data_IF_536633213504
#
_entry.id   IF_536633213504
#
_cell.length_a   1.000
_cell.length_b   1.000
_cell.length_c   1.000
_cell.angle_alpha   90.00
_cell.angle_beta   90.00
_cell.angle_gamma   90.00
#
_symmetry.space_group_name_H-M   'P 1'
#
loop_
_entity.id
_entity.type
_entity.pdbx_description
1 polymer ?
#
# COMPACT_ATOMS: atom_id res chain seq x y z
N UNK A 1 8.97 -69.24 8.51
CA UNK A 1 9.59 -68.34 9.44
C UNK A 1 10.54 -67.20 8.95
N UNK A 2 10.64 -66.17 9.30
CA UNK A 2 11.63 -65.05 9.12
C UNK A 2 10.40 -63.63 8.31
N UNK A 3 9.62 -63.53 8.41
CA UNK A 3 9.49 -61.58 8.30
C UNK A 3 10.50 -60.45 8.31
N UNK A 4 10.82 -60.01 7.53
CA UNK A 4 11.47 -59.14 7.39
C UNK A 4 10.92 -57.76 7.11
N UNK A 5 10.80 -56.85 8.06
CA UNK A 5 10.34 -55.66 7.93
C UNK A 5 12.01 -54.62 7.24
N UNK A 6 11.20 -54.01 6.44
CA UNK A 6 12.16 -52.80 6.53
C UNK A 6 11.57 -51.71 6.97
N UNK A 7 12.21 -51.58 7.74
CA UNK A 7 11.86 -49.59 8.21
C UNK A 7 12.15 -48.48 7.38
N UNK A 8 11.28 -48.23 6.62
CA UNK A 8 12.17 -46.73 5.86
C UNK A 8 11.63 -45.34 6.98
N UNK A 9 12.92 -44.95 7.65
CA UNK A 9 12.93 -43.86 7.97
C UNK A 9 13.11 -42.60 7.30
N UNK A 10 11.77 -42.56 7.09
CA UNK A 10 11.82 -40.45 6.27
C UNK A 10 12.35 -39.72 6.93
N UNK A 11 13.59 -39.01 6.84
CA UNK A 11 13.93 -37.97 7.56
C UNK A 11 13.39 -36.79 6.83
N UNK A 12 12.72 -36.24 7.52
CA UNK A 12 12.00 -34.45 7.25
C UNK A 12 13.22 -33.60 7.10
N UNK A 13 13.52 -33.57 5.97
CA UNK A 13 14.23 -32.54 5.44
C UNK A 13 13.66 -31.16 6.03
N UNK A 14 13.86 -30.76 7.57
CA UNK A 14 13.64 -29.17 8.05
C UNK A 14 14.72 -28.37 7.28
N UNK A 15 14.39 -27.60 6.12
CA UNK A 15 15.44 -26.90 5.35
C UNK A 15 14.62 -25.30 5.95
N UNK A 16 15.29 -24.99 7.41
CA UNK A 16 15.65 -23.95 7.47
C UNK A 16 15.73 -22.66 6.57
N UNK A 17 15.31 -22.21 5.61
CA UNK A 17 15.84 -21.53 5.00
C UNK A 17 16.37 -20.12 5.96
N UNK A 18 18.21 -20.62 6.03
CA UNK A 18 18.56 -19.21 6.86
C UNK A 18 18.51 -17.89 5.60
N UNK A 19 17.90 -17.19 6.40
CA UNK A 19 18.02 -15.90 5.05
C UNK A 19 19.48 -15.10 5.13
N UNK A 20 19.95 -14.98 3.95
CA UNK A 20 21.16 -14.28 3.66
C UNK A 20 21.57 -13.12 4.37
N UNK A 21 22.40 -13.27 5.01
CA UNK A 21 23.15 -11.86 5.72
C UNK A 21 23.53 -11.02 4.45
N UNK A 22 22.86 -9.91 4.46
CA UNK A 22 23.19 -8.53 3.79
C UNK A 22 24.31 -8.10 3.90
N UNK A 23 24.92 -7.17 2.92
CA UNK A 23 26.28 -6.55 2.59
C UNK A 23 25.67 -5.45 3.61
N UNK A 24 26.60 -5.39 5.09
CA UNK A 24 26.30 -4.37 5.64
C UNK A 24 27.66 -3.49 6.15
N UNK A 25 27.63 -2.44 5.86
CA UNK A 25 26.70 -1.44 6.20
C UNK A 25 25.90 -1.34 4.81
N UNK A 26 24.18 -0.70 4.92
CA UNK A 26 23.71 -0.99 3.38
C UNK A 26 23.05 1.05 3.61
N UNK A 27 23.55 1.20 2.43
CA UNK A 27 23.18 3.05 2.39
C UNK A 27 21.84 2.88 1.33
N UNK A 28 20.63 3.76 1.56
CA UNK A 28 19.78 3.60 0.93
C UNK A 28 19.50 5.12 0.78
N UNK A 29 18.58 5.39 -0.45
CA UNK A 29 17.92 7.04 -0.25
C UNK A 29 16.70 6.53 -0.14
N UNK A 30 15.84 6.91 0.67
CA UNK A 30 15.08 6.78 0.47
C UNK A 30 13.76 8.38 0.60
N UNK A 31 13.37 8.78 -0.73
CA UNK A 31 12.90 9.59 -0.94
C UNK A 31 13.51 11.08 -0.93
N UNK A 32 15.22 10.93 -0.78
CA UNK A 32 15.82 12.29 -0.51
C UNK A 32 16.97 11.81 0.86
N UNK A 33 16.25 11.00 2.10
CA UNK A 33 16.72 10.61 3.18
C UNK A 33 17.77 10.20 2.85
N UNK A 34 19.08 9.73 3.38
CA UNK A 34 19.90 8.54 3.46
C UNK A 34 19.55 7.83 4.51
N UNK A 35 19.21 6.25 4.59
CA UNK A 35 19.44 5.73 5.38
C UNK A 35 20.38 5.09 5.58
N UNK A 36 20.70 4.78 6.52
CA UNK A 36 22.00 4.04 6.76
C UNK A 36 21.88 2.55 8.17
N UNK A 37 22.38 1.46 7.44
CA UNK A 37 21.83 0.06 8.31
C UNK A 37 22.52 -0.17 8.38
N UNK A 38 23.33 -0.62 9.66
CA UNK A 38 24.92 -1.23 9.98
C UNK A 38 24.14 -2.65 10.17
N UNK A 39 23.37 -3.28 10.47
CA UNK A 39 22.79 -4.79 10.35
C UNK A 39 20.85 -4.16 9.99
N UNK A 40 21.09 -6.34 9.61
CA UNK A 40 19.50 -6.37 9.05
C UNK A 40 18.57 -6.21 10.53
N UNK A 41 17.71 -5.54 10.24
CA UNK A 41 16.61 -5.59 11.13
C UNK A 41 16.15 -6.77 11.44
N UNK A 42 15.33 -6.78 12.89
CA UNK A 42 14.62 -8.06 13.25
C UNK A 42 13.57 -7.70 14.08
N UNK A 43 12.92 -6.48 14.20
CA UNK A 43 11.91 -6.37 15.26
C UNK A 43 11.30 -5.07 14.37
N UNK A 44 10.15 -5.11 13.89
CA UNK A 44 9.48 -4.15 12.57
C UNK A 44 8.69 -3.75 13.23
N UNK A 45 8.22 -2.32 13.36
CA UNK A 45 6.68 -2.05 13.05
C UNK A 45 6.30 -2.02 11.58
N UNK A 46 5.07 -2.36 10.96
CA UNK A 46 4.61 -1.44 9.99
C UNK A 46 3.56 -0.20 10.76
N UNK A 47 3.20 0.68 10.01
CA UNK A 47 2.18 1.62 10.11
C UNK A 47 1.38 2.16 8.74
N UNK A 48 0.39 1.23 8.36
CA UNK A 48 -0.38 1.56 7.34
C UNK A 48 -1.04 0.16 6.51
N UNK A 49 -2.21 -0.17 6.34
CA UNK A 49 -2.65 -1.55 6.41
C UNK A 49 -1.42 -2.02 4.79
N UNK A 50 -1.42 -1.34 3.77
CA UNK A 50 -0.50 -1.59 2.68
C UNK A 50 1.22 -1.90 3.00
N UNK A 51 1.12 -1.20 4.04
CA UNK A 51 2.54 -1.38 4.76
C UNK A 51 2.86 -2.86 5.50
N UNK A 52 2.37 -3.55 5.95
CA UNK A 52 2.00 -4.80 6.58
C UNK A 52 1.52 -5.72 5.84
N UNK A 53 0.72 -5.65 5.05
CA UNK A 53 0.40 -6.65 3.43
C UNK A 53 1.79 -7.13 2.28
N UNK A 54 2.27 -5.66 2.52
CA UNK A 54 3.59 -6.00 2.03
C UNK A 54 4.61 -6.74 2.60
N UNK A 55 4.85 -6.72 4.29
CA UNK A 55 5.49 -7.45 4.37
C UNK A 55 5.57 -8.58 4.10
N UNK A 56 4.20 -9.19 4.77
CA UNK A 56 3.77 -10.62 4.26
C UNK A 56 3.98 -11.18 2.97
N UNK A 57 3.37 -10.38 1.71
CA UNK A 57 3.73 -10.71 0.70
C UNK A 57 4.80 -11.21 0.57
N UNK A 58 5.85 -10.56 1.22
CA UNK A 58 7.35 -10.45 1.10
C UNK A 58 7.87 -11.75 1.86
N UNK A 59 6.97 -12.83 2.78
CA UNK A 59 7.49 -13.44 3.18
C UNK A 59 7.93 -13.02 4.85
N UNK A 60 7.92 -11.86 5.58
CA UNK A 60 8.23 -11.06 6.54
C UNK A 60 7.89 -10.58 7.74
N UNK A 61 6.83 -11.75 7.31
CA UNK A 61 5.87 -11.43 8.76
C UNK A 61 6.24 -11.81 9.75
N UNK A 62 7.00 -12.54 10.14
CA UNK A 62 7.12 -13.03 11.77
C UNK A 62 8.19 -12.22 12.13
N UNK A 63 8.83 -11.17 10.94
CA UNK A 63 9.77 -9.71 11.78
C UNK A 63 9.03 -8.54 12.41
N UNK A 64 7.46 -8.45 12.16
CA UNK A 64 6.43 -7.86 12.04
C UNK A 64 6.39 -7.96 13.98
N UNK A 65 6.61 -6.85 14.75
CA UNK A 65 6.25 -7.32 15.92
C UNK A 65 5.17 -6.27 16.87
N UNK A 66 4.63 -5.50 15.86
CA UNK A 66 3.76 -4.38 15.84
C UNK A 66 3.33 -4.03 14.64
N UNK A 67 2.03 -3.28 14.26
CA UNK A 67 1.04 -2.77 13.49
C UNK A 67 0.39 -1.49 14.24
N UNK A 68 0.59 -0.52 12.82
CA UNK A 68 -0.69 0.32 13.33
C UNK A 68 -1.22 1.19 12.41
N UNK A 69 -2.04 2.34 12.37
CA UNK A 69 -3.12 2.87 10.98
C UNK A 69 -3.36 1.82 10.38
N UNK A 70 -4.46 1.38 11.69
CA UNK A 70 -5.20 0.43 10.70
C UNK A 70 -6.72 0.97 10.21
N UNK A 71 -7.00 1.98 10.69
CA UNK A 71 -7.71 2.75 10.78
C UNK A 71 -8.78 3.25 9.05
N UNK A 72 -7.69 3.15 8.05
CA UNK A 72 -8.11 3.65 6.99
C UNK A 72 -8.04 2.55 5.83
N UNK A 73 -8.62 1.07 6.03
CA UNK A 73 -8.69 0.55 5.08
C UNK A 73 -9.57 -0.40 5.06
N UNK A 74 -10.32 -1.42 4.05
CA UNK A 74 -10.99 -2.83 4.49
C UNK A 74 -9.58 -4.03 5.05
N UNK A 75 -10.68 -4.82 4.82
CA UNK A 75 -9.72 -6.08 5.93
C UNK A 75 -8.81 -6.29 4.71
N UNK A 76 -7.61 -7.06 5.15
CA UNK A 76 -6.45 -7.15 4.17
C UNK A 76 -6.77 -8.38 2.89
N UNK A 77 -6.23 -8.59 2.32
CA UNK A 77 -6.29 -9.64 0.91
C UNK A 77 -6.14 -11.07 1.75
N UNK A 78 -7.38 -11.48 0.90
CA UNK A 78 -7.33 -12.63 1.50
C UNK A 78 -6.62 -13.56 1.83
N UNK A 79 -5.70 -13.77 1.27
CA UNK A 79 -4.27 -14.48 1.74
C UNK A 79 -3.52 -14.25 2.18
N UNK A 80 -3.68 -12.51 3.03
CA UNK A 80 -2.91 -12.39 3.80
C UNK A 80 -3.46 -12.47 4.94
N UNK A 81 -4.85 -12.08 5.20
CA UNK A 81 -5.73 -12.14 6.48
C UNK A 81 -5.72 -13.00 7.73
N UNK A 82 -4.98 -14.26 7.44
CA UNK A 82 -4.43 -14.97 8.82
C UNK A 82 -3.00 -14.53 9.29
N UNK A 83 -2.25 -14.28 8.08
CA UNK A 83 -0.97 -13.51 8.75
C UNK A 83 -1.14 -11.98 9.42
N UNK A 84 -1.55 -11.53 9.04
CA UNK A 84 -2.36 -9.91 8.81
C UNK A 84 -2.72 -10.19 11.09
N UNK A 85 -3.97 -10.80 11.26
CA UNK A 85 -4.28 -11.10 12.13
C UNK A 85 -3.57 -11.40 13.28
N UNK A 86 -2.53 -12.31 12.98
CA UNK A 86 -1.45 -12.80 13.96
C UNK A 86 -0.30 -11.55 14.36
N UNK A 87 -0.52 -10.59 13.78
CA UNK A 87 0.32 -9.15 14.18
C UNK A 87 -0.04 -8.33 15.42
N UNK A 88 0.58 -8.44 16.09
CA UNK A 88 -0.12 -7.65 17.44
C UNK A 88 -0.72 -5.51 16.85
N UNK A 89 -1.86 -5.71 17.07
CA UNK A 89 -1.99 -3.96 16.93
C UNK A 89 -1.36 -3.37 18.33
N UNK A 90 -0.31 -2.30 17.65
CA UNK A 90 0.09 -1.89 18.71
C UNK A 90 -0.85 -0.50 19.21
N UNK A 91 -1.35 0.54 17.98
CA UNK A 91 -2.44 1.32 17.85
C UNK A 91 -3.62 0.99 16.93
N UNK A 92 -4.61 1.59 17.11
CA UNK A 92 -5.82 1.18 15.82
C UNK A 92 -5.74 2.11 15.12
N UNK A 93 -5.52 3.75 15.82
CA UNK A 93 -5.16 5.13 14.69
C UNK A 93 -3.61 5.26 14.58
N UNK A 94 -3.09 6.61 14.36
CA UNK A 94 -1.86 7.03 13.77
C UNK A 94 -1.06 6.34 14.66
N UNK A 95 0.39 6.05 14.51
CA UNK A 95 1.53 5.39 15.68
C UNK A 95 1.74 6.23 16.42
N UNK A 96 2.22 6.10 17.54
CA UNK A 96 2.51 7.15 18.61
C UNK A 96 4.33 6.57 18.98
N UNK A 97 4.99 8.01 19.25
CA UNK A 97 6.42 7.79 19.28
C UNK A 97 6.53 6.67 20.87
N UNK A 98 5.53 6.85 21.91
CA UNK A 98 5.67 5.83 22.86
C UNK A 98 5.36 4.52 22.38
N UNK A 99 4.53 4.01 21.79
CA UNK A 99 4.16 3.16 21.11
C UNK A 99 4.83 2.13 20.04
N UNK A 100 5.48 2.70 19.49
CA UNK A 100 6.56 2.63 18.92
C UNK A 100 7.87 2.28 19.48
N UNK A 101 8.75 3.22 19.97
CA UNK A 101 9.37 3.18 20.74
C UNK A 101 9.77 1.89 22.38
N UNK A 102 8.39 2.27 22.68
CA UNK A 102 7.97 1.07 23.85
C UNK A 102 8.31 -0.30 22.80
N UNK A 103 7.79 -0.74 22.13
CA UNK A 103 7.46 -1.96 21.09
C UNK A 103 8.98 -2.66 21.25
N UNK A 104 9.84 -1.76 21.41
CA UNK A 104 11.58 -1.98 21.18
C UNK A 104 11.91 -1.91 19.86
N UNK A 105 10.99 -2.02 18.98
CA UNK A 105 11.63 -1.96 17.17
C UNK A 105 13.00 -1.96 17.13
N UNK A 106 13.32 -2.00 16.00
CA UNK A 106 14.60 -1.40 15.53
C UNK A 106 14.46 -0.53 14.02
N UNK A 107 13.24 -1.18 13.61
CA UNK A 107 12.85 -0.52 11.85
C UNK A 107 11.30 -0.16 11.79
N UNK A 108 10.85 0.52 11.43
CA UNK A 108 10.04 1.13 11.12
C UNK A 108 9.47 1.28 9.23
N UNK A 109 8.40 0.95 9.09
CA UNK A 109 7.94 1.19 7.88
C UNK A 109 6.82 1.68 7.38
N UNK A 110 6.60 2.72 7.31
CA UNK A 110 5.88 3.74 7.35
C UNK A 110 5.00 4.23 6.24
N UNK A 111 3.68 4.65 6.10
CA UNK A 111 3.56 5.62 4.63
C UNK A 111 3.48 6.79 5.55
N UNK A 112 3.93 8.19 4.43
CA UNK A 112 4.37 8.99 5.01
C UNK A 112 3.93 10.45 5.43
N UNK A 113 2.22 10.27 5.49
CA UNK A 113 1.67 10.88 6.20
C UNK A 113 1.12 11.02 7.38
N UNK A 114 1.96 9.55 8.20
CA UNK A 114 1.48 8.97 9.44
C UNK A 114 2.81 9.98 10.14
N UNK A 115 3.88 10.31 9.58
CA UNK A 115 4.56 11.46 10.20
C UNK A 115 4.07 13.02 10.49
N UNK A 116 4.23 12.99 11.91
CA UNK A 116 3.87 14.63 12.18
C UNK A 116 4.05 15.01 13.71
N UNK A 117 4.43 16.05 14.09
CA UNK A 117 4.52 16.46 15.64
C UNK A 117 6.13 15.69 16.08
N UNK A 118 5.65 14.95 16.98
CA UNK A 118 7.13 14.66 17.92
C UNK A 118 7.34 13.17 16.89
N UNK A 119 6.83 12.51 15.75
CA UNK A 119 6.89 11.23 15.32
C UNK A 119 7.25 11.58 13.89
N UNK A 120 8.63 11.96 13.81
CA UNK A 120 9.14 11.99 12.75
C UNK A 120 10.61 11.05 12.71
N UNK A 121 10.89 10.85 11.41
CA UNK A 121 12.19 10.15 11.23
C UNK A 121 13.50 9.84 12.56
N UNK A 122 13.49 11.69 12.37
CA UNK A 122 14.52 11.58 12.82
C UNK A 122 14.36 11.71 14.27
N UNK A 123 13.40 12.05 15.14
CA UNK A 123 13.29 11.54 16.26
C UNK A 123 12.71 10.24 17.00
N UNK A 124 12.68 9.27 15.61
CA UNK A 124 12.75 8.04 16.08
C UNK A 124 13.91 7.35 16.00
N UNK A 125 15.03 7.79 15.09
CA UNK A 125 16.47 7.03 14.68
C UNK A 125 17.09 7.72 16.42
N UNK A 126 16.68 8.22 17.12
CA UNK A 126 17.76 9.18 18.05
C UNK A 126 17.11 7.64 19.40
N UNK A 127 16.22 7.10 18.96
CA UNK A 127 16.04 6.18 20.40
C UNK A 127 16.73 4.39 19.03
N UNK A 128 17.48 4.81 17.82
CA UNK A 128 17.94 3.68 17.31
C UNK A 128 16.88 2.69 16.30
N UNK A 129 15.57 3.50 16.06
CA UNK A 129 14.72 2.57 15.26
C UNK A 129 15.28 3.76 13.69
N UNK A 130 15.41 2.34 12.70
CA UNK A 130 15.85 3.11 11.52
C UNK A 130 14.23 3.37 10.75
N UNK A 131 13.99 4.11 10.35
CA UNK A 131 12.41 4.70 9.43
C UNK A 131 13.04 4.53 7.91
N UNK A 132 11.90 3.49 6.85
CA UNK A 132 11.69 3.53 5.77
C UNK A 132 10.24 4.18 5.80
N UNK A 133 10.11 5.27 4.52
CA UNK A 133 9.33 6.21 4.16
C UNK A 133 8.25 5.27 3.20
N UNK A 134 7.12 4.79 3.23
CA UNK A 134 6.44 4.55 1.76
C UNK A 134 5.85 5.86 1.50
N UNK A 135 6.30 6.01 0.44
CA UNK A 135 5.88 7.47 -0.58
C UNK A 135 5.92 7.55 -2.08
N UNK A 136 5.51 6.50 -2.43
CA UNK A 136 5.74 5.82 -3.85
C UNK A 136 4.23 6.50 -4.66
N UNK A 137 4.68 7.50 -5.24
CA UNK A 137 3.74 7.98 -6.39
C UNK A 137 3.32 7.70 -7.75
N UNK A 138 4.63 6.72 -8.42
CA UNK A 138 4.34 5.53 -9.15
C UNK A 138 4.84 4.50 -8.84
N UNK A 139 4.30 3.24 -9.74
CA UNK A 139 4.71 2.32 -9.69
C UNK A 139 5.97 1.77 -9.94
N UNK A 140 6.45 2.60 -10.44
CA UNK A 140 8.67 2.29 -10.34
C UNK A 140 8.83 2.93 -9.04
N UNK A 141 8.20 3.36 -8.45
CA UNK A 141 8.48 3.77 -7.28
C UNK A 141 8.59 2.34 -6.15
N UNK A 142 6.95 2.43 -6.45
CA UNK A 142 6.74 0.96 -5.21
C UNK A 142 7.62 0.04 -5.57
N UNK A 143 7.77 -0.28 -7.11
CA UNK A 143 8.65 -1.36 -7.27
C UNK A 143 10.49 -1.51 -6.80
N UNK A 144 10.49 -0.11 -6.72
CA UNK A 144 12.28 0.29 -5.70
C UNK A 144 12.40 0.43 -4.67
N UNK A 145 10.67 1.04 -3.79
CA UNK A 145 10.67 0.21 -2.27
C UNK A 145 11.15 -1.50 -2.14
N UNK A 146 9.72 -1.60 -2.93
CA UNK A 146 9.96 -3.10 -2.79
C UNK A 146 11.19 -4.15 -2.90
N UNK A 147 12.13 -3.40 -3.86
CA UNK A 147 13.71 -3.93 -4.03
C UNK A 147 14.76 -3.51 -3.12
N UNK A 148 14.33 -2.20 -2.30
CA UNK A 148 14.97 -1.85 -1.45
C UNK A 148 14.96 -2.79 -0.18
N UNK A 149 13.28 -2.73 0.14
CA UNK A 149 12.77 -3.82 1.04
C UNK A 149 13.80 -5.30 1.29
N UNK A 150 13.80 -5.86 0.15
CA UNK A 150 14.50 -6.69 -0.58
C UNK A 150 15.95 -7.03 -0.01
N UNK A 151 16.45 -6.06 -0.47
CA UNK A 151 17.99 -6.04 -0.35
C UNK A 151 18.31 -5.82 1.91
N UNK A 152 17.10 -4.67 1.96
CA UNK A 152 16.94 -4.68 3.56
C UNK A 152 17.07 -5.70 4.73
N UNK A 153 16.19 -7.05 4.32
CA UNK A 153 16.01 -7.98 4.63
C UNK A 153 16.52 -9.06 4.01
N UNK A 154 17.35 -8.97 3.05
CA UNK A 154 17.91 -10.39 2.48
C UNK A 154 16.59 -10.93 1.46
N UNK A 155 15.90 -10.60 1.28
CA UNK A 155 14.85 -11.90 0.34
C UNK A 155 14.76 -11.09 -1.32
N UNK A 156 15.76 -10.77 -1.70
CA UNK A 156 15.93 -9.81 -3.30
C UNK A 156 15.16 -10.76 -4.33
N UNK A 157 15.37 -12.30 -3.75
CA UNK A 157 14.63 -13.31 -4.56
C UNK A 157 13.20 -12.87 -4.99
N UNK A 158 12.89 -12.86 -3.73
CA UNK A 158 11.13 -13.00 -3.19
C UNK A 158 10.53 -11.34 -3.67
N UNK A 159 11.52 -10.38 -3.59
CA UNK A 159 11.08 -8.83 -4.06
C UNK A 159 11.28 -9.62 -5.29
N UNK A 160 11.99 -9.77 -6.13
CA UNK A 160 12.06 -9.83 -7.26
C UNK A 160 10.53 -10.52 -8.19
N UNK A 161 11.10 -11.88 -7.87
CA UNK A 161 9.46 -12.75 -8.25
C UNK A 161 8.11 -11.85 -8.00
N UNK A 162 7.91 -10.91 -6.67
CA UNK A 162 7.05 -10.28 -6.52
C UNK A 162 6.60 -9.12 -7.30
N UNK A 163 7.78 -8.26 -8.05
CA UNK A 163 7.62 -7.31 -9.11
C UNK A 163 7.33 -8.08 -10.12
N UNK A 164 7.86 -8.76 -10.96
CA UNK A 164 7.44 -9.43 -11.97
C UNK A 164 6.19 -9.95 -11.87
N UNK A 165 5.72 -10.42 -11.07
CA UNK A 165 4.21 -11.03 -11.20
C UNK A 165 3.66 -9.69 -11.18
N UNK A 166 3.40 -8.65 -10.18
CA UNK A 166 2.73 -7.06 -10.55
C UNK A 166 3.22 -6.65 -12.04
N UNK A 167 4.32 -6.58 -13.14
CA UNK A 167 4.51 -6.19 -14.06
C UNK A 167 3.45 -7.43 -14.95
N UNK A 168 3.44 -8.01 -15.06
CA UNK A 168 3.09 -9.11 -15.80
C UNK A 168 1.65 -8.79 -15.80
N UNK A 169 1.19 -8.77 -14.66
CA UNK A 169 -0.73 -8.01 -14.32
C UNK A 169 -0.84 -6.95 -15.05
N UNK A 170 0.00 -6.12 -14.86
CA UNK A 170 -0.03 -4.96 -15.29
C UNK A 170 0.25 -5.30 -16.66
N UNK A 171 0.99 -5.68 -17.72
CA UNK A 171 0.90 -5.69 -19.15
C UNK A 171 -0.16 -6.73 -19.79
N UNK A 172 -0.33 -7.58 -18.60
CA UNK A 172 -1.87 -8.02 -19.18
C UNK A 172 -2.72 -7.60 -19.09
N UNK A 173 -3.16 -6.29 -18.57
CA UNK A 173 -3.86 -5.72 -18.76
C UNK A 173 -3.44 -4.43 -19.86
N UNK A 174 -2.86 -3.88 -19.67
CA UNK A 174 -2.37 -3.38 -20.96
C UNK A 174 -2.88 -3.83 -22.95
N UNK A 175 -2.37 -5.32 -22.35
CA UNK A 175 -2.35 -6.02 -23.76
C UNK A 175 -4.06 -6.08 -24.07
N UNK A 176 -5.11 -5.98 -23.11
CA UNK A 176 -6.50 -6.12 -23.35
C UNK A 176 -6.81 -5.04 -23.83
N UNK A 177 -6.29 -3.73 -23.51
CA UNK A 177 -6.79 -2.36 -23.58
C UNK A 177 -6.02 -1.55 -24.65
N UNK A 178 -5.24 -2.21 -25.53
CA UNK A 178 -4.64 -1.39 -26.61
C UNK A 178 -5.22 -1.39 -27.71
N UNK A 179 -4.72 0.14 -28.34
CA UNK A 179 -5.60 0.17 -29.42
C UNK A 179 -7.10 0.92 -29.24
N UNK A 180 -7.77 1.04 -27.58
CA UNK A 180 -8.93 1.59 -26.75
C UNK A 180 -8.53 2.98 -27.08
N UNK A 181 -9.70 3.78 -26.84
CA UNK A 181 -9.27 5.03 -26.40
C UNK A 181 -9.42 5.55 -24.67
N UNK A 182 -8.69 6.03 -24.59
CA UNK A 182 -8.64 6.65 -22.92
C UNK A 182 -10.33 6.77 -22.17
N UNK A 183 -10.49 5.87 -21.58
CA UNK A 183 -11.85 6.82 -20.14
C UNK A 183 -11.60 8.02 -19.26
N UNK A 184 -12.52 9.04 -19.27
CA UNK A 184 -12.45 9.50 -17.94
C UNK A 184 -12.84 9.24 -17.05
N UNK A 185 -12.32 9.43 -16.13
CA UNK A 185 -12.39 8.74 -14.36
C UNK A 185 -12.46 9.79 -13.93
N UNK A 186 -13.10 9.46 -12.75
CA UNK A 186 -13.11 10.92 -11.53
C UNK A 186 -12.74 9.53 -10.16
N UNK A 187 -11.75 9.77 -8.84
CA UNK A 187 -11.63 9.29 -8.42
C UNK A 187 -12.49 10.20 -6.88
N UNK A 188 -13.51 9.05 -6.48
CA UNK A 188 -14.14 9.94 -5.57
C UNK A 188 -13.50 9.29 -3.60
N UNK A 189 -12.14 9.79 -3.06
CA UNK A 189 -12.19 9.48 -2.18
C UNK A 189 -13.32 9.49 -0.53
N UNK A 190 -13.33 11.51 -0.64
CA UNK A 190 -14.30 11.87 0.49
C UNK A 190 -15.05 13.00 0.50
N UNK A 191 -16.11 13.26 0.85
CA UNK A 191 -16.93 14.38 0.90
C UNK A 191 -16.06 15.66 1.69
N UNK A 192 -15.84 16.91 1.08
CA UNK A 192 -15.33 18.37 1.82
C UNK A 192 -16.32 19.31 2.06
N UNK A 193 -17.81 18.77 2.24
CA UNK A 193 -18.88 19.48 2.36
C UNK A 193 -19.18 20.65 1.34
N UNK A 194 -18.15 20.76 0.27
CA UNK A 194 -18.64 22.10 -0.65
C UNK A 194 -17.66 21.24 -1.87
N UNK A 195 -17.34 20.16 -2.08
CA UNK A 195 -16.51 19.73 -3.24
C UNK A 195 -15.88 18.16 -2.51
N UNK A 196 -15.06 17.28 -3.49
CA UNK A 196 -15.09 16.46 -3.31
C UNK A 196 -13.41 16.06 -3.22
N UNK A 197 -12.57 15.28 -1.75
CA UNK A 197 -11.39 15.05 -1.85
C UNK A 197 -11.44 14.01 -3.31
N UNK A 198 -10.04 14.29 -3.45
CA UNK A 198 -9.17 13.51 -4.84
C UNK A 198 -8.22 13.27 -5.67
N UNK A 199 -7.66 12.02 -5.69
CA UNK A 199 -6.25 12.40 -6.39
C UNK A 199 -6.07 12.94 -7.58
N UNK A 200 -4.74 13.88 -7.31
CA UNK A 200 -4.57 14.71 -8.61
C UNK A 200 -3.22 14.06 -9.12
N UNK A 201 -2.39 14.84 -9.89
CA UNK A 201 -1.43 14.24 -10.91
C UNK A 201 -0.14 13.57 -10.11
N UNK A 202 0.64 14.15 -9.40
CA UNK A 202 1.64 13.31 -8.46
C UNK A 202 1.15 12.29 -7.75
N UNK A 203 -0.13 11.19 -7.79
CA UNK A 203 -0.88 10.56 -7.35
C UNK A 203 -0.56 9.01 -7.61
N UNK A 204 0.04 7.65 -6.97
CA UNK A 204 -0.10 6.47 -7.25
C UNK A 204 -1.56 6.14 -8.00
N UNK A 205 -2.37 6.36 -7.80
CA UNK A 205 -3.94 6.05 -8.45
C UNK A 205 -3.99 6.54 -10.00
N UNK A 206 -3.45 8.01 -9.63
CA UNK A 206 -3.92 8.50 -11.20
C UNK A 206 -2.97 7.57 -12.41
N UNK A 207 -1.85 7.48 -11.83
CA UNK A 207 -0.80 6.04 -12.23
C UNK A 207 -1.26 5.13 -12.73
N UNK A 208 -2.04 4.36 -11.38
CA UNK A 208 -3.14 2.75 -11.63
C UNK A 208 -4.05 2.90 -12.63
N UNK A 209 -5.05 4.29 -12.59
CA UNK A 209 -6.00 4.74 -14.11
C UNK A 209 -5.04 4.91 -15.54
N UNK A 210 -3.99 5.18 -15.26
CA UNK A 210 -3.36 5.30 -16.82
C UNK A 210 -3.10 3.93 -17.18
N UNK A 211 -2.35 3.31 -16.48
CA UNK A 211 -2.03 1.82 -16.79
C UNK A 211 -3.28 1.36 -17.56
N UNK A 212 -4.17 1.29 -16.69
CA UNK A 212 -5.30 0.53 -16.76
C UNK A 212 -6.57 1.09 -18.00
N UNK A 213 -5.83 2.16 -18.87
CA UNK A 213 -6.61 2.54 -20.18
C UNK A 213 -7.67 3.84 -19.86
N UNK A 214 -7.28 4.22 -18.32
CA UNK A 214 -8.01 5.83 -18.23
C UNK A 214 -7.52 6.78 -17.95
N UNK A 215 -8.35 7.80 -17.91
CA UNK A 215 -7.51 9.08 -17.51
C UNK A 215 -8.23 9.58 -16.17
N UNK A 216 -7.53 10.11 -15.47
CA UNK A 216 -7.76 10.93 -14.63
C UNK A 216 -8.14 12.28 -14.73
N UNK A 217 -9.76 12.60 -14.46
CA UNK A 217 -9.91 14.04 -14.56
C UNK A 217 -9.57 15.12 -14.17
N UNK A 218 -8.56 14.67 -12.58
CA UNK A 218 -8.09 15.63 -11.97
C UNK A 218 -6.32 15.62 -12.16
N UNK A 219 -6.24 14.92 -13.28
CA UNK A 219 -4.33 14.38 -13.18
C UNK A 219 -3.61 15.79 -13.65
N UNK A 220 -4.15 17.03 -14.23
CA UNK A 220 -3.83 18.37 -14.36
C UNK A 220 -3.77 18.73 -12.80
N UNK A 221 -3.86 18.39 -11.72
CA UNK A 221 -3.55 19.13 -10.18
C UNK A 221 -2.04 18.81 -9.91
N UNK A 222 -1.23 20.25 -9.32
CA UNK A 222 0.01 19.34 -9.11
C UNK A 222 0.30 19.21 -7.80
N UNK A 223 -1.15 19.00 -6.87
CA UNK A 223 -0.82 17.99 -6.35
C UNK A 223 -1.23 16.70 -5.76
N UNK A 224 -0.64 15.59 -4.96
CA UNK A 224 -1.10 14.27 -4.89
C UNK A 224 -2.81 14.17 -4.44
N UNK A 225 -3.37 15.11 -3.45
CA UNK A 225 -4.52 14.34 -2.97
C UNK A 225 -4.69 16.29 -2.97
N UNK A 226 -6.42 16.33 -3.28
CA UNK A 226 -6.99 17.68 -3.45
C UNK A 226 -8.33 17.68 -3.62
N UNK A 227 -8.97 19.02 -2.46
CA UNK A 227 -10.42 19.25 -2.93
C UNK A 227 -10.66 19.54 -4.30
N UNK A 228 -11.88 18.89 -4.65
CA UNK A 228 -12.29 19.77 -6.14
C UNK A 228 -13.51 20.54 -6.27
N UNK A 229 -14.65 21.00 -6.72
CA UNK A 229 -15.43 21.34 -6.69
C UNK A 229 -16.63 20.59 -7.24
N UNK A 230 -17.97 20.83 -7.34
CA UNK A 230 -18.77 19.56 -7.69
C UNK A 230 -18.91 20.00 -9.13
N UNK A 231 -18.95 21.44 -9.22
CA UNK A 231 -19.19 21.97 -11.01
C UNK A 231 -17.91 21.66 -11.69
N UNK A 232 -17.03 21.68 -10.99
CA UNK A 232 -15.38 20.98 -12.00
C UNK A 232 -15.68 19.64 -12.27
N UNK A 233 -16.11 18.74 -11.43
CA UNK A 233 -16.84 17.13 -11.80
C UNK A 233 -17.50 17.20 -12.77
N UNK A 234 -18.90 17.70 -12.84
CA UNK A 234 -19.90 18.28 -13.80
C UNK A 234 -19.48 18.67 -14.71
N UNK A 235 -18.60 19.75 -14.98
CA UNK A 235 -17.64 20.38 -16.68
C UNK A 235 -16.83 19.09 -17.34
N UNK A 236 -16.32 18.46 -16.22
CA UNK A 236 -15.49 17.37 -17.01
C UNK A 236 -16.22 16.02 -17.79
N UNK A 237 -17.34 15.86 -17.00
CA UNK A 237 -18.02 14.89 -17.45
C UNK A 237 -17.58 13.48 -17.42
N UNK A 238 -17.29 12.71 -16.27
CA UNK A 238 -15.90 11.37 -16.41
C UNK A 238 -17.00 10.29 -17.06
N UNK A 239 -16.35 9.22 -17.61
CA UNK A 239 -17.12 8.11 -17.88
C UNK A 239 -17.35 7.21 -16.73
N UNK A 240 -16.57 7.22 -15.64
CA UNK A 240 -16.97 6.19 -15.09
C UNK A 240 -16.53 7.03 -13.39
N UNK A 241 -16.40 6.38 -12.05
CA UNK A 241 -16.37 7.09 -10.72
C UNK A 241 -15.50 5.72 -9.98
N UNK A 242 -14.50 5.96 -9.30
CA UNK A 242 -13.45 5.23 -8.30
C UNK A 242 -14.31 5.50 -7.21
N UNK A 243 -15.02 4.69 -6.41
CA UNK A 243 -15.29 5.33 -4.90
C UNK A 243 -14.33 4.33 -3.76
N UNK A 244 -13.54 5.10 -2.96
CA UNK A 244 -12.97 4.15 -2.19
C UNK A 244 -13.51 3.94 -0.94
N UNK A 245 -13.91 3.17 -0.45
CA UNK A 245 -14.21 1.57 0.35
C UNK A 245 -13.60 2.00 1.46
N UNK A 246 -14.13 3.19 2.61
CA UNK A 246 -13.79 3.03 4.11
C UNK A 246 -14.54 2.52 4.61
N UNK A 247 -14.52 2.16 6.46
CA UNK A 247 -14.96 1.18 7.33
C UNK A 247 -16.26 2.55 7.69
N UNK A 248 -16.23 3.92 7.16
CA UNK A 248 -16.90 4.82 7.51
C UNK A 248 -16.62 6.20 6.76
N UNK A 249 -17.39 7.00 5.72
CA UNK A 249 -18.57 6.26 5.61
C UNK A 249 -18.33 4.88 4.28
N UNK A 250 -18.89 4.10 4.77
CA UNK A 250 -18.50 2.94 3.33
C UNK A 250 -19.08 3.66 1.88
N UNK A 251 -18.53 2.68 0.89
CA UNK A 251 -18.71 2.78 -0.75
C UNK A 251 -20.12 2.99 -1.07
N UNK A 252 -21.20 1.95 -0.37
CA UNK A 252 -22.07 1.91 -0.51
C UNK A 252 -22.96 3.79 0.08
N UNK A 253 -22.55 4.27 1.20
CA UNK A 253 -23.03 4.83 1.73
C UNK A 253 -22.59 6.45 1.05
N UNK A 254 -21.27 6.36 0.25
CA UNK A 254 -20.77 7.39 -1.28
C UNK A 254 -21.60 7.17 -1.45
N UNK A 255 -21.89 6.10 -2.40
CA UNK A 255 -22.67 5.77 -3.96
C UNK A 255 -23.67 6.82 -3.81
N UNK A 256 -24.44 6.25 -2.94
CA UNK A 256 -25.93 6.79 -2.32
C UNK A 256 -25.72 8.27 -2.17
N UNK A 257 -24.53 9.38 -1.42
CA UNK A 257 -24.83 10.35 -1.62
C UNK A 257 -24.44 11.01 -3.00
N UNK A 258 -23.01 10.48 -3.74
CA UNK A 258 -23.75 10.94 -5.02
C UNK A 258 -24.45 10.99 -5.89
N UNK A 259 -25.42 9.77 -5.32
CA UNK A 259 -26.62 9.64 -6.22
C UNK A 259 -27.72 10.21 -5.93
N UNK A 260 -27.66 11.12 -4.40
CA UNK A 260 -28.79 12.19 -4.31
C UNK A 260 -28.24 13.43 -4.24
N UNK A 261 -26.64 13.76 -4.74
CA UNK A 261 -26.24 14.61 -4.49
C UNK A 261 -27.39 15.66 -6.24
N UNK A 262 -27.70 17.12 -5.79
CA UNK A 262 -28.10 17.44 -6.96
C UNK A 262 -27.32 18.15 -8.42
N UNK A 263 -25.72 17.82 -8.34
CA UNK A 263 -25.10 18.38 -9.53
C UNK A 263 -24.20 17.16 -9.86
N UNK A 264 -23.95 15.77 -8.97
CA UNK A 264 -23.18 14.88 -9.40
C UNK A 264 -24.26 13.79 -9.98
N UNK A 265 -25.50 13.49 -9.24
CA UNK A 265 -26.59 13.13 -10.11
C UNK A 265 -27.07 13.49 -11.72
N UNK A 266 -26.53 14.47 -11.91
CA UNK A 266 -26.73 14.93 -13.62
C UNK A 266 -25.40 14.00 -14.39
N UNK A 267 -24.51 13.64 -13.46
CA UNK A 267 -23.49 12.83 -14.47
C UNK A 267 -24.30 11.86 -15.18
N UNK A 268 -24.11 11.26 -16.56
CA UNK A 268 -24.24 10.48 -16.98
C UNK A 268 -23.72 8.96 -16.88
N UNK A 269 -22.76 9.24 -16.04
CA UNK A 269 -21.83 7.58 -15.37
C UNK A 269 -22.81 7.42 -13.89
N UNK A 270 -23.15 8.71 -13.04
CA UNK A 270 -23.93 8.00 -12.16
C UNK A 270 -25.37 7.56 -12.40
N UNK A 271 -26.24 7.96 -13.57
CA UNK A 271 -27.34 7.70 -14.09
C UNK A 271 -27.11 5.92 -14.86
N UNK A 272 -25.88 5.91 -15.17
CA UNK A 272 -25.88 4.41 -15.20
C UNK A 272 -25.34 3.44 -14.77
N UNK A 273 -24.66 4.03 -13.15
CA UNK A 273 -24.33 3.36 -12.21
C UNK A 273 -22.86 2.87 -12.71
N UNK A 274 -22.20 3.77 -13.17
CA UNK A 274 -20.51 3.14 -13.89
C UNK A 274 -19.61 3.34 -12.37
N UNK A 275 -19.44 2.56 -11.31
CA UNK A 275 -18.77 3.24 -9.96
C UNK A 275 -18.12 1.84 -9.95
N UNK A 276 -17.05 2.15 -9.78
CA UNK A 276 -15.65 1.26 -9.31
C UNK A 276 -15.25 1.30 -7.84
N UNK A 277 -15.66 0.53 -6.85
CA UNK A 277 -15.15 0.43 -5.78
C UNK A 277 -13.86 -0.05 -5.36
N UNK A 278 -12.79 0.32 -4.79
CA UNK A 278 -11.72 0.26 -4.46
C UNK A 278 -11.42 -0.12 -3.00
#
# INVERSE_FOLDING_TARGET
>A
MKRWLAAFLTLAFLAGSSLAEGDFPLILDNYGREITLEARPQRVVTAGPNCTELFIALGLEDLVIGKSCENHAQAPLAEYQSAYAAIPELTFGYPTLEAVVGSGADFLYAIDWVFGGDFTPEALEEYGIAVYSNSAVSVEEVFSEISDLGEIFGVQEQAQSFIDSQKERIAAVQSVISGKAPRKVFCYDSDTGSGVYTAGGPNLETELIALAGGENICAHLDKAWVGVSLEEILRQQPDAIIVHDYDAPTAAEKIAAIQGDPILSQLECVQNNRFIVL
#
